data_IF_405989034999
#
_entry.id   IF_405989034999
#
_cell.length_a   1.000
_cell.length_b   1.000
_cell.length_c   1.000
_cell.angle_alpha   90.00
_cell.angle_beta   90.00
_cell.angle_gamma   90.00
#
_symmetry.space_group_name_H-M   'P 1'
#
loop_
_entity.id
_entity.type
_entity.pdbx_description
1 polymer ?
#
# COMPACT_ATOMS: atom_id res chain seq x y z
N UNK A 1 28.51 -36.86 -5.58
CA UNK A 1 28.58 -35.65 -5.05
C UNK A 1 27.62 -34.59 -5.25
N UNK A 2 26.03 -34.43 -6.12
CA UNK A 2 25.48 -33.88 -6.47
C UNK A 2 25.08 -32.88 -5.10
N UNK A 3 25.33 -31.46 -5.64
CA UNK A 3 25.05 -30.37 -4.34
C UNK A 3 23.27 -30.13 -4.38
N UNK A 4 23.04 -29.96 -3.36
CA UNK A 4 21.50 -29.77 -2.88
C UNK A 4 21.59 -28.46 -3.18
N UNK A 5 20.81 -27.70 -4.73
CA UNK A 5 20.60 -26.47 -4.43
C UNK A 5 19.88 -26.17 -3.07
N UNK A 6 20.06 -25.36 -2.15
CA UNK A 6 18.90 -25.46 -1.26
C UNK A 6 18.14 -23.82 -1.92
N UNK A 7 17.07 -24.99 -1.92
CA UNK A 7 16.01 -24.08 -2.61
C UNK A 7 15.99 -21.99 -2.09
N UNK A 8 16.15 -21.50 -3.04
CA UNK A 8 16.30 -19.73 -2.95
C UNK A 8 15.01 -19.62 -2.38
N UNK A 9 14.59 -18.87 -1.55
CA UNK A 9 13.42 -18.29 -0.99
C UNK A 9 13.05 -16.66 -1.91
N UNK A 10 12.75 -16.80 -3.07
CA UNK A 10 12.35 -15.38 -3.96
C UNK A 10 10.54 -15.28 -3.27
N UNK A 11 10.55 -14.25 -3.07
CA UNK A 11 9.19 -13.44 -2.83
C UNK A 11 9.33 -12.90 -4.21
N UNK A 12 8.27 -13.31 -5.07
CA UNK A 12 7.60 -12.57 -6.22
C UNK A 12 6.44 -12.16 -6.00
N UNK A 13 6.30 -10.40 -6.00
CA UNK A 13 4.54 -10.35 -5.92
C UNK A 13 4.39 -9.51 -7.54
N UNK A 14 3.27 -9.48 -8.34
CA UNK A 14 2.71 -9.11 -8.88
C UNK A 14 1.87 -8.12 -8.65
N UNK A 15 1.74 -6.98 -8.98
CA UNK A 15 0.98 -5.73 -8.86
C UNK A 15 0.60 -5.05 -10.30
N UNK A 16 -0.64 -5.32 -10.52
CA UNK A 16 -1.69 -5.02 -11.77
C UNK A 16 -1.69 -2.89 -11.30
N UNK A 17 -1.49 -2.77 -12.34
CA UNK A 17 -2.05 -0.75 -11.91
C UNK A 17 -2.96 -0.65 -11.89
N UNK A 18 -3.74 0.04 -10.74
CA UNK A 18 -5.14 0.18 -10.51
C UNK A 18 -6.02 0.28 -12.07
N UNK A 19 -6.71 -0.87 -12.43
CA UNK A 19 -7.40 -0.71 -13.10
C UNK A 19 -8.54 -0.46 -13.24
N UNK A 20 -9.30 0.17 -12.12
CA UNK A 20 -10.69 0.56 -12.02
C UNK A 20 -10.73 1.36 -10.42
N UNK A 21 -10.84 2.34 -10.32
CA UNK A 21 -11.58 3.52 -9.78
C UNK A 21 -11.85 2.67 -8.17
N UNK A 22 -11.27 1.67 -7.76
CA UNK A 22 -12.00 0.93 -6.72
C UNK A 22 -10.94 2.13 -5.27
N UNK A 23 -12.17 3.73 -5.40
CA UNK A 23 -11.70 4.06 -3.55
C UNK A 23 -12.28 3.02 -2.70
N UNK A 24 -11.18 3.03 -2.29
CA UNK A 24 -11.21 1.98 -0.72
C UNK A 24 -10.58 2.58 0.18
N UNK A 25 -10.44 1.63 1.88
CA UNK A 25 -10.19 2.55 2.63
C UNK A 25 -8.39 2.47 2.77
N UNK A 26 -7.78 1.59 2.22
CA UNK A 26 -6.36 1.32 1.70
C UNK A 26 -6.18 2.58 0.94
N UNK A 27 -6.68 2.77 0.15
CA UNK A 27 -6.26 4.26 -0.58
C UNK A 27 -6.38 5.58 0.39
N UNK A 28 -7.25 5.27 1.08
CA UNK A 28 -7.40 6.59 1.84
C UNK A 28 -6.09 6.58 2.98
N UNK A 29 -5.43 5.73 2.98
CA UNK A 29 -4.16 5.20 4.25
C UNK A 29 -3.03 6.02 3.16
N UNK A 30 -3.30 5.38 1.80
CA UNK A 30 -1.89 5.33 0.89
C UNK A 30 -1.62 6.82 0.91
N UNK A 31 -2.96 7.55 0.64
CA UNK A 31 -3.03 9.47 0.66
C UNK A 31 -2.77 9.98 1.86
N UNK A 32 -2.29 9.06 2.77
CA UNK A 32 -2.15 9.66 4.11
C UNK A 32 -3.08 10.52 4.68
N UNK A 33 -4.59 10.46 4.03
CA UNK A 33 -5.72 11.23 4.61
C UNK A 33 -6.22 10.61 6.05
N UNK A 34 -5.81 9.18 6.42
CA UNK A 34 -5.95 8.12 7.77
C UNK A 34 -4.75 8.46 7.96
N UNK A 35 -4.36 8.69 9.51
CA UNK A 35 -3.08 8.42 10.20
C UNK A 35 -3.01 7.39 11.36
N UNK A 36 -2.71 6.54 11.69
CA UNK A 36 -2.25 5.79 12.99
C UNK A 36 -1.63 7.10 14.46
N UNK A 37 -2.60 7.05 15.55
CA UNK A 37 -2.46 7.75 16.62
C UNK A 37 -1.47 7.11 17.42
N UNK A 38 -0.14 7.04 18.28
CA UNK A 38 0.27 6.52 18.79
C UNK A 38 -0.70 7.22 20.28
N UNK A 39 -0.73 6.17 21.47
CA UNK A 39 -1.62 5.87 22.20
C UNK A 39 -1.25 7.12 23.35
N UNK A 40 -0.22 7.88 23.25
CA UNK A 40 0.15 9.05 24.45
C UNK A 40 -0.53 10.64 23.59
N UNK A 41 -1.03 10.06 22.19
CA UNK A 41 -1.51 11.36 21.74
C UNK A 41 -3.30 11.46 22.07
N UNK A 42 -3.83 10.65 22.78
CA UNK A 42 -5.22 10.65 23.14
C UNK A 42 -5.92 10.96 24.34
N UNK A 43 -6.52 12.11 24.80
CA UNK A 43 -6.71 11.97 26.65
C UNK A 43 -7.49 10.98 26.80
N UNK A 44 -7.44 10.78 28.21
CA UNK A 44 -7.93 9.79 28.59
C UNK A 44 -9.44 9.14 28.45
N UNK A 45 -10.14 10.64 28.44
CA UNK A 45 -11.65 10.71 28.54
C UNK A 45 -12.10 10.74 26.61
N UNK A 46 -11.42 10.61 26.08
CA UNK A 46 -11.41 11.15 24.64
C UNK A 46 -12.27 10.10 24.33
N UNK A 47 -13.57 10.69 23.69
CA UNK A 47 -14.36 9.38 23.14
C UNK A 47 -14.61 9.37 21.68
N UNK A 48 -14.86 8.05 20.88
CA UNK A 48 -14.67 7.88 19.71
C UNK A 48 -16.13 8.51 19.69
N UNK A 49 -16.40 9.61 18.90
CA UNK A 49 -17.77 10.19 18.54
C UNK A 49 -18.83 8.88 17.34
N UNK A 50 -18.06 8.22 16.72
CA UNK A 50 -19.23 6.91 16.08
C UNK A 50 -19.84 6.23 16.96
N UNK A 51 -19.06 5.60 18.20
CA UNK A 51 -19.42 4.46 18.95
C UNK A 51 -19.51 4.34 20.40
N UNK A 52 -19.05 6.44 20.47
CA UNK A 52 -19.02 6.76 22.10
C UNK A 52 -18.75 5.88 23.35
N UNK A 53 -17.56 5.20 22.76
CA UNK A 53 -16.59 4.79 23.64
C UNK A 53 -15.56 5.10 23.64
N UNK A 54 -14.74 5.24 24.65
CA UNK A 54 -13.28 5.74 24.88
C UNK A 54 -12.21 5.29 23.82
N UNK A 55 -11.31 6.36 23.22
CA UNK A 55 -10.56 6.45 22.51
C UNK A 55 -8.88 5.51 23.03
N UNK A 56 -8.61 6.27 24.49
CA UNK A 56 -7.29 5.60 25.07
C UNK A 56 -7.61 4.42 25.80
N UNK A 57 -6.30 3.60 25.08
CA UNK A 57 -5.69 2.07 25.43
C UNK A 57 -6.65 1.21 24.37
N UNK A 58 -7.09 1.61 23.56
CA UNK A 58 -7.39 1.26 21.58
C UNK A 58 -5.75 0.88 21.07
N UNK A 59 -5.85 0.13 20.77
CA UNK A 59 -4.75 0.01 19.72
C UNK A 59 -4.51 0.29 18.42
N UNK A 60 -5.63 0.89 17.96
CA UNK A 60 -5.79 1.65 16.38
C UNK A 60 -6.69 2.42 16.39
N UNK A 61 -6.34 3.30 16.92
CA UNK A 61 -6.68 5.08 16.89
C UNK A 61 -6.20 5.59 15.73
N UNK A 62 -7.33 6.22 14.82
CA UNK A 62 -6.69 7.07 13.72
C UNK A 62 -7.53 8.20 13.68
N UNK A 63 -6.33 9.47 12.93
CA UNK A 63 -6.95 10.69 12.96
C UNK A 63 -7.01 10.90 11.48
N UNK A 64 -7.68 11.75 10.89
CA UNK A 64 -7.79 12.45 10.10
C UNK A 64 -6.77 13.54 9.61
N UNK A 65 -6.22 13.41 9.13
CA UNK A 65 -5.12 14.54 8.54
C UNK A 65 -5.28 16.13 8.83
N UNK A 66 -6.76 16.05 8.10
CA UNK A 66 -6.69 17.82 8.13
C UNK A 66 -7.60 18.28 8.85
N UNK A 67 -8.87 17.65 9.31
CA UNK A 67 -9.25 18.22 10.65
C UNK A 67 -8.85 17.74 12.06
N UNK A 68 -7.74 16.62 11.98
CA UNK A 68 -7.73 15.97 13.64
C UNK A 68 -8.27 15.09 14.15
N UNK A 69 -9.61 15.12 13.80
CA UNK A 69 -10.87 14.39 14.68
C UNK A 69 -10.09 12.50 14.38
N UNK A 70 -10.64 12.37 15.57
CA UNK A 70 -10.07 10.58 15.89
C UNK A 70 -10.86 10.07 16.21
N UNK A 71 -10.53 8.65 15.52
CA UNK A 71 -11.98 7.71 15.92
C UNK A 71 -11.33 6.12 15.79
N UNK A 72 -11.61 4.99 16.42
CA UNK A 72 -11.37 3.88 15.90
C UNK A 72 -11.23 3.38 14.70
N UNK A 73 -10.02 2.77 14.35
CA UNK A 73 -10.11 2.21 12.38
C UNK A 73 -11.11 1.72 12.25
N UNK A 74 -11.93 0.63 12.88
CA UNK A 74 -13.29 0.25 12.73
C UNK A 74 -14.11 0.78 12.50
N UNK A 75 -14.10 1.77 13.58
CA UNK A 75 -15.56 2.75 12.96
C UNK A 75 -15.31 3.59 11.89
N UNK A 76 -14.53 4.18 11.50
CA UNK A 76 -14.26 5.05 10.51
C UNK A 76 -14.25 4.05 8.81
N UNK A 77 -13.68 2.59 9.06
CA UNK A 77 -13.90 2.13 8.08
C UNK A 77 -15.56 1.49 7.98
N UNK A 78 -16.11 1.45 8.49
CA UNK A 78 -17.57 1.32 8.69
C UNK A 78 -18.40 2.21 8.55
N UNK A 79 -17.76 3.81 8.79
CA UNK A 79 -18.88 4.58 8.21
C UNK A 79 -18.76 4.68 6.51
N UNK A 80 -17.11 4.67 6.12
CA UNK A 80 -16.73 4.79 4.88
C UNK A 80 -17.45 3.86 3.54
N UNK A 81 -17.71 2.20 4.40
CA UNK A 81 -18.12 1.53 3.36
C UNK A 81 -19.90 2.03 3.28
N UNK A 82 -20.03 2.62 4.23
CA UNK A 82 -21.49 3.21 3.90
C UNK A 82 -22.36 4.42 2.90
N UNK A 83 -21.03 4.82 2.81
CA UNK A 83 -21.08 6.10 1.78
C UNK A 83 -20.81 5.72 0.28
N UNK A 84 -22.11 5.64 -0.61
CA UNK A 84 -21.98 5.16 -1.65
C UNK A 84 -21.14 6.30 -2.73
N UNK A 85 -20.59 7.47 -2.27
CA UNK A 85 -19.97 8.52 -3.50
C UNK A 85 -18.69 8.29 -2.99
N UNK A 86 -17.76 7.19 -2.06
CA UNK A 86 -16.52 6.66 -2.74
C UNK A 86 -15.59 7.57 -1.98
N UNK A 87 -16.29 8.81 -0.86
CA UNK A 87 -15.59 9.59 -0.57
C UNK A 87 -15.37 9.46 1.14
N UNK A 88 -14.48 9.88 1.77
CA UNK A 88 -14.44 9.67 2.94
C UNK A 88 -14.82 11.27 3.62
N UNK A 89 -16.06 11.08 4.35
CA UNK A 89 -16.73 12.53 5.02
C UNK A 89 -15.99 12.43 6.52
N UNK A 90 -15.58 13.14 7.51
CA UNK A 90 -15.36 13.15 8.75
C UNK A 90 -16.69 13.46 9.42
N UNK A 91 -17.27 12.18 10.39
CA UNK A 91 -18.41 12.48 11.04
C UNK A 91 -18.85 13.70 11.79
N UNK A 92 -17.47 14.28 12.24
CA UNK A 92 -17.50 15.12 13.05
C UNK A 92 -17.78 16.85 12.89
N UNK A 93 -17.11 16.96 11.20
CA UNK A 93 -16.74 17.90 10.89
C UNK A 93 -17.46 18.18 9.21
N UNK A 94 -17.73 17.38 8.84
CA UNK A 94 -18.61 16.72 7.66
C UNK A 94 -17.50 17.12 6.33
N UNK A 95 -15.77 17.20 6.66
CA UNK A 95 -14.24 17.15 6.26
C UNK A 95 -14.98 16.28 5.02
N UNK A 96 -15.11 16.65 3.94
CA UNK A 96 -14.33 15.95 2.59
C UNK A 96 -12.96 15.64 2.29
N UNK A 97 -12.55 14.25 2.14
CA UNK A 97 -11.58 13.77 1.64
C UNK A 97 -11.33 13.31 0.43
N UNK A 98 -11.02 13.81 -0.34
CA UNK A 98 -11.33 13.28 -2.14
C UNK A 98 -9.82 12.38 -2.52
N UNK A 99 -9.45 11.58 -3.33
CA UNK A 99 -8.45 10.97 -3.91
C UNK A 99 -8.13 11.78 -5.34
N UNK A 100 -7.09 12.21 -5.45
CA UNK A 100 -6.52 13.21 -6.82
C UNK A 100 -7.23 12.21 -7.63
N UNK A 101 -7.29 12.62 -8.98
CA UNK A 101 -7.73 11.91 -10.03
C UNK A 101 -6.42 12.14 -10.60
N UNK A 102 -5.86 10.40 -10.71
CA UNK A 102 -4.22 10.82 -11.16
C UNK A 102 -4.05 9.94 -12.30
N UNK A 103 -5.20 9.11 -12.59
CA UNK A 103 -5.29 8.09 -13.53
C UNK A 103 -4.76 8.19 -14.98
N UNK A 104 -3.54 7.88 -15.32
CA UNK A 104 -2.89 7.58 -16.79
C UNK A 104 -3.07 6.64 -17.89
N UNK A 105 -3.82 5.89 -17.57
CA UNK A 105 -4.50 4.79 -18.59
C UNK A 105 -3.55 3.91 -18.82
N UNK A 106 -2.76 3.32 -17.96
CA UNK A 106 -1.73 2.68 -18.31
C UNK A 106 -1.71 1.09 -18.15
N UNK A 107 -1.73 0.48 -18.28
CA UNK A 107 -1.73 -1.28 -17.90
C UNK A 107 -0.64 -1.35 -17.90
N UNK A 108 -0.05 -1.88 -16.89
CA UNK A 108 1.18 -2.41 -16.90
C UNK A 108 1.05 -3.36 -15.76
N UNK A 109 2.08 -4.48 -14.85
CA UNK A 109 1.92 -5.80 -14.02
C UNK A 109 3.26 -4.90 -13.38
N UNK A 110 3.49 -4.75 -12.11
CA UNK A 110 5.07 -4.97 -11.52
C UNK A 110 4.92 -5.73 -10.92
N UNK A 111 6.06 -6.57 -11.29
CA UNK A 111 6.97 -7.51 -10.50
C UNK A 111 8.26 -7.15 -9.62
N UNK A 112 8.15 -7.44 -8.10
CA UNK A 112 9.16 -7.06 -7.23
C UNK A 112 9.52 -8.90 -6.46
N UNK A 113 11.10 -8.72 -7.11
CA UNK A 113 11.69 -9.87 -6.85
C UNK A 113 12.61 -10.21 -5.70
N UNK A 114 12.43 -10.53 -4.59
CA UNK A 114 13.67 -10.46 -3.84
C UNK A 114 14.56 -11.65 -4.03
N UNK A 115 15.73 -11.61 -4.36
CA UNK A 115 17.17 -12.53 -4.76
C UNK A 115 18.30 -12.32 -3.82
N UNK A 116 19.15 -13.01 -3.11
CA UNK A 116 19.97 -13.10 -2.13
C UNK A 116 20.47 -11.60 -2.02
N UNK A 117 20.93 -11.48 -2.92
CA UNK A 117 22.26 -10.04 -2.53
C UNK A 117 21.36 -8.53 -3.00
N UNK A 118 20.13 -8.78 -4.26
CA UNK A 118 19.36 -7.72 -5.34
C UNK A 118 18.22 -7.68 -4.94
N UNK A 119 17.42 -6.78 -4.92
CA UNK A 119 15.98 -6.69 -5.33
C UNK A 119 15.94 -6.83 -6.93
N UNK A 120 15.07 -7.46 -7.69
CA UNK A 120 14.87 -6.88 -9.08
C UNK A 120 13.38 -6.10 -9.11
N UNK A 121 12.75 -5.26 -9.70
CA UNK A 121 11.70 -4.89 -10.15
C UNK A 121 11.65 -4.75 -11.46
N UNK A 122 10.60 -5.40 -11.79
CA UNK A 122 10.14 -5.23 -13.42
C UNK A 122 8.86 -5.03 -13.66
N UNK A 123 8.80 -4.22 -14.84
CA UNK A 123 7.46 -3.72 -15.01
C UNK A 123 7.03 -4.02 -16.91
N UNK A 124 6.12 -4.95 -16.72
CA UNK A 124 5.58 -5.22 -18.38
C UNK A 124 4.39 -4.55 -18.69
N UNK A 125 4.26 -3.82 -19.65
CA UNK A 125 3.04 -2.65 -20.46
C UNK A 125 2.26 -4.31 -21.43
N UNK A 126 1.15 -4.01 -21.26
CA UNK A 126 0.03 -4.79 -21.96
C UNK A 126 -0.38 -3.97 -22.99
N UNK A 127 0.32 -3.07 -23.77
CA UNK A 127 0.43 -2.86 -25.26
C UNK A 127 1.23 -3.52 -25.99
N UNK A 128 0.72 -4.65 -26.57
CA UNK A 128 1.32 -4.97 -27.80
C UNK A 128 3.11 -5.37 -27.95
N UNK A 129 3.71 -4.21 -28.05
CA UNK A 129 4.86 -4.43 -27.85
C UNK A 129 5.89 -4.99 -27.24
N UNK A 130 5.13 -5.39 -25.89
CA UNK A 130 5.54 -6.16 -24.70
C UNK A 130 7.25 -5.38 -24.17
N UNK A 131 6.73 -4.10 -23.60
CA UNK A 131 7.76 -3.27 -23.08
C UNK A 131 8.38 -4.03 -21.09
N UNK A 132 9.58 -4.19 -21.48
CA UNK A 132 9.81 -4.48 -20.09
C UNK A 132 10.45 -3.79 -19.34
N UNK A 133 10.79 -2.89 -17.98
CA UNK A 133 11.78 -2.31 -17.40
C UNK A 133 12.00 -3.12 -16.72
N UNK A 134 13.60 -3.26 -16.39
CA UNK A 134 14.10 -3.67 -15.62
C UNK A 134 15.02 -3.24 -14.33
N UNK A 135 14.95 -2.73 -12.77
CA UNK A 135 15.91 -2.18 -12.12
C UNK A 135 16.27 -3.64 -11.27
N UNK A 136 17.69 -3.36 -10.74
CA UNK A 136 18.52 -4.50 -10.34
C UNK A 136 19.22 -3.68 -9.18
N UNK A 137 18.45 -3.83 -7.87
CA UNK A 137 18.63 -2.85 -6.67
C UNK A 137 20.12 -3.87 -5.71
N UNK A 138 20.70 -3.32 -5.07
CA UNK A 138 21.69 -3.78 -4.48
C UNK A 138 20.91 -3.98 -2.68
N UNK A 139 20.41 -4.92 -2.17
CA UNK A 139 20.05 -5.43 -1.17
C UNK A 139 20.34 -4.87 -0.02
N UNK A 140 19.46 -3.76 0.52
CA UNK A 140 20.03 -3.62 1.82
C UNK A 140 18.80 -3.21 2.73
N UNK A 141 18.48 -2.80 3.76
CA UNK A 141 17.12 -2.76 4.89
C UNK A 141 16.80 -1.44 4.32
N UNK A 142 17.75 -0.31 3.56
CA UNK A 142 16.92 0.79 3.17
C UNK A 142 15.74 1.13 1.94
N UNK A 143 16.76 -0.44 1.27
CA UNK A 143 16.16 -0.35 -0.01
C UNK A 143 14.89 -1.02 0.14
N UNK A 144 14.49 -2.30 0.24
CA UNK A 144 13.00 -3.02 1.07
C UNK A 144 12.55 -1.14 1.97
N UNK A 145 12.82 -0.81 2.49
CA UNK A 145 11.80 0.49 2.47
C UNK A 145 11.44 1.05 1.40
N UNK A 146 12.58 1.75 0.35
CA UNK A 146 12.17 2.57 -0.84
C UNK A 146 11.51 1.54 -1.94
N UNK A 147 11.55 0.15 -1.57
CA UNK A 147 11.08 -0.76 -2.56
C UNK A 147 9.14 -0.26 -2.19
N UNK A 148 9.04 0.07 -0.99
CA UNK A 148 7.51 -0.31 -0.05
C UNK A 148 7.01 0.84 -0.75
N UNK A 149 8.08 2.02 -0.55
CA UNK A 149 7.60 3.22 -0.58
C UNK A 149 7.19 3.69 -2.67
N UNK A 150 7.73 2.84 -3.06
CA UNK A 150 8.10 2.34 -4.57
C UNK A 150 6.50 1.81 -4.72
N UNK A 151 6.43 0.77 -4.53
CA UNK A 151 5.03 -0.21 -4.61
C UNK A 151 3.85 0.96 -4.50
N UNK A 152 3.80 1.69 -3.47
CA UNK A 152 2.84 2.77 -2.78
C UNK A 152 2.70 3.54 -3.64
N UNK A 153 3.67 4.22 -4.32
CA UNK A 153 3.75 5.44 -5.57
C UNK A 153 3.02 4.25 -6.77
N UNK A 154 3.31 3.48 -7.06
CA UNK A 154 3.08 2.43 -8.02
C UNK A 154 1.41 2.35 -8.00
N UNK A 155 0.84 2.09 -6.71
CA UNK A 155 -0.72 1.63 -6.23
C UNK A 155 -1.84 3.31 -6.34
N UNK A 156 -0.86 3.96 -6.49
CA UNK A 156 -1.29 5.40 -6.09
C UNK A 156 -1.17 5.88 -8.01
N UNK A 157 -0.62 5.01 -8.94
CA UNK A 157 -0.26 5.85 -10.30
C UNK A 157 0.88 6.85 -10.31
N UNK A 158 1.55 6.90 -9.46
CA UNK A 158 2.31 8.69 -9.63
C UNK A 158 3.97 7.84 -10.14
N UNK A 159 3.90 6.38 -10.24
CA UNK A 159 5.52 6.29 -10.80
C UNK A 159 5.17 4.80 -12.43
N UNK A 160 4.22 4.83 -13.09
CA UNK A 160 3.32 4.57 -13.97
C UNK A 160 3.69 5.23 -15.41
N UNK A 161 3.73 6.15 -15.31
CA UNK A 161 4.02 7.03 -16.68
C UNK A 161 5.67 6.64 -17.12
N UNK A 162 5.55 6.74 -18.84
CA UNK A 162 6.49 6.51 -19.56
C UNK A 162 7.63 7.18 -19.35
N UNK A 163 7.37 8.26 -19.02
CA UNK A 163 8.79 8.95 -18.77
C UNK A 163 9.17 9.12 -17.88
N UNK A 164 8.73 8.93 -16.89
CA UNK A 164 8.57 8.85 -15.20
C UNK A 164 10.20 7.38 -15.14
N UNK A 165 9.70 6.39 -15.68
CA UNK A 165 10.10 5.02 -15.38
C UNK A 165 11.41 4.96 -16.48
N UNK A 166 11.73 5.96 -17.53
CA UNK A 166 12.44 6.16 -18.14
C UNK A 166 13.67 6.68 -17.70
N UNK A 167 13.36 7.76 -16.22
CA UNK A 167 14.11 8.32 -15.64
C UNK A 167 14.78 6.97 -14.45
N UNK A 168 14.27 6.35 -14.73
CA UNK A 168 14.88 5.12 -13.43
C UNK A 168 15.60 4.48 -13.87
N UNK A 169 15.54 4.55 -15.80
CA UNK A 169 16.80 3.21 -16.55
C UNK A 169 18.16 4.08 -16.42
N UNK A 170 19.02 2.73 -15.76
CA UNK A 170 20.01 2.91 -15.55
C UNK A 170 20.13 4.08 -13.96
N UNK A 171 19.49 4.09 -13.36
CA UNK A 171 19.63 4.61 -11.96
C UNK A 171 19.90 3.68 -10.64
N UNK A 172 20.70 4.55 -9.93
CA UNK A 172 20.64 3.57 -8.84
C UNK A 172 19.77 3.54 -7.89
N UNK A 173 19.26 2.66 -6.54
CA UNK A 173 18.80 3.39 -5.48
C UNK A 173 18.67 4.46 -4.99
N UNK A 174 19.81 4.87 -4.49
CA UNK A 174 19.42 6.67 -3.88
C UNK A 174 18.50 7.74 -4.70
N UNK A 175 19.23 7.11 -5.75
CA UNK A 175 17.88 8.33 -7.39
C UNK A 175 16.30 7.96 -6.98
N UNK A 176 16.22 6.16 -6.96
CA UNK A 176 14.49 6.62 -6.77
C UNK A 176 14.55 6.82 -5.37
N UNK A 177 14.98 6.66 -4.59
CA UNK A 177 14.88 6.61 -3.22
C UNK A 177 14.41 8.24 -3.12
N UNK A 178 15.72 9.25 -3.83
CA UNK A 178 15.27 10.89 -3.60
C UNK A 178 14.32 11.53 -4.35
N UNK A 179 13.49 10.46 -5.70
CA UNK A 179 12.73 11.01 -6.32
C UNK A 179 11.36 10.94 -6.21
N UNK A 180 10.86 9.97 -5.15
CA UNK A 180 10.23 9.37 -4.10
C UNK A 180 9.70 10.13 -2.97
N UNK A 181 11.13 10.98 -2.29
CA UNK A 181 11.02 12.11 -0.71
C UNK A 181 10.43 12.83 -1.97
N UNK A 182 10.90 13.32 -2.96
CA UNK A 182 10.47 14.39 -3.73
C UNK A 182 8.60 14.45 -4.06
N UNK A 183 8.28 13.34 -4.38
CA UNK A 183 6.73 12.99 -3.79
C UNK A 183 5.90 13.12 -2.84
N UNK A 184 6.92 13.47 -1.60
CA UNK A 184 6.44 13.24 -0.16
C UNK A 184 5.78 11.83 0.10
N UNK A 185 6.18 11.08 -0.28
CA UNK A 185 5.91 9.61 -0.19
C UNK A 185 6.45 9.14 1.38
N UNK A 186 5.60 9.02 2.14
CA UNK A 186 5.75 8.33 3.45
C UNK A 186 5.31 6.75 3.79
N UNK A 187 5.55 5.97 4.53
CA UNK A 187 4.92 4.82 5.12
C UNK A 187 3.71 4.93 5.89
N UNK A 188 2.60 4.14 5.53
CA UNK A 188 1.47 3.92 6.98
C UNK A 188 1.82 2.64 7.43
N UNK A 189 2.19 2.84 8.23
CA UNK A 189 2.38 1.67 9.14
C UNK A 189 0.78 0.89 9.29
N UNK A 190 -0.39 1.20 8.95
CA UNK A 190 -1.59 1.03 8.80
C UNK A 190 -1.54 0.24 7.17
N UNK A 191 -0.98 0.12 6.56
CA UNK A 191 -0.29 -0.53 5.01
C UNK A 191 0.80 -1.08 4.84
N UNK A 192 0.32 -2.67 4.37
CA UNK A 192 1.57 -3.40 4.30
C UNK A 192 1.48 -3.07 2.47
N UNK A 193 2.19 -2.83 2.28
CA UNK A 193 2.45 -2.91 0.11
C UNK A 193 3.00 -3.99 -0.18
N UNK A 194 3.25 -5.02 0.70
CA UNK A 194 3.89 -5.95 -0.19
C UNK A 194 3.18 -7.18 -0.11
N UNK A 195 1.45 -6.75 0.27
CA UNK A 195 0.14 -7.65 0.50
C UNK A 195 -0.72 -7.14 -0.35
N UNK A 196 -1.32 -8.10 -1.44
CA UNK A 196 -2.63 -7.45 -1.83
C UNK A 196 -3.63 -6.95 -1.39
N UNK A 197 -3.82 -5.81 -2.26
CA UNK A 197 -4.74 -5.33 -1.66
C UNK A 197 -6.65 -5.69 -1.32
N UNK A 198 -6.96 -7.50 -1.45
CA UNK A 198 -7.82 -8.48 -1.10
C UNK A 198 -7.25 -9.51 -0.11
N UNK A 199 -6.11 -9.16 0.40
CA UNK A 199 -5.62 -9.96 1.77
C UNK A 199 -4.97 -8.86 2.88
N UNK A 200 -5.19 -7.50 2.59
CA UNK A 200 -4.90 -6.94 3.86
C UNK A 200 -5.80 -6.36 5.08
N UNK A 201 -7.18 -7.33 4.56
CA UNK A 201 -8.20 -7.34 5.98
C UNK A 201 -8.71 -8.72 5.84
N UNK A 202 -9.42 -9.29 6.38
CA UNK A 202 -9.42 -11.16 6.21
C UNK A 202 -10.73 -10.72 5.24
N UNK A 203 -10.83 -12.03 5.10
CA UNK A 203 -12.46 -12.32 4.35
C UNK A 203 -13.80 -11.80 4.37
N UNK A 204 -13.88 -11.15 5.30
CA UNK A 204 -15.33 -10.14 6.48
C UNK A 204 -14.86 -8.88 5.57
N UNK A 205 -14.22 -8.72 4.55
CA UNK A 205 -13.36 -7.12 4.00
C UNK A 205 -13.79 -7.14 2.57
N UNK A 206 -13.58 -8.05 1.41
CA UNK A 206 -13.98 -7.37 0.15
C UNK A 206 -14.40 -8.68 -0.44
N UNK A 207 -15.75 -9.16 -0.33
CA UNK A 207 -16.44 -9.97 -1.12
C UNK A 207 -16.51 -9.33 -2.88
N UNK A 208 -15.63 -9.56 -3.62
CA UNK A 208 -15.72 -9.01 -4.82
C UNK A 208 -15.10 -10.84 -5.42
N UNK A 209 -16.29 -11.05 -5.71
CA UNK A 209 -16.26 -12.25 -6.74
C UNK A 209 -15.80 -11.22 -8.31
N UNK A 210 -14.36 -12.26 -8.98
CA UNK A 210 -14.03 -13.41 -9.05
C UNK A 210 -12.60 -12.90 -9.57
N UNK A 211 -11.60 -14.20 -9.67
CA UNK A 211 -10.96 -14.22 -10.83
C UNK A 211 -9.26 -14.46 -10.74
N UNK A 212 -8.58 -14.10 -10.02
CA UNK A 212 -7.28 -14.22 -9.53
C UNK A 212 -6.86 -14.99 -8.93
N UNK A 213 -5.96 -15.98 -8.91
CA UNK A 213 -5.48 -17.05 -7.95
C UNK A 213 -4.62 -16.35 -6.92
N UNK A 214 -4.96 -16.06 -5.48
CA UNK A 214 -4.19 -16.23 -4.64
C UNK A 214 -2.86 -17.78 -4.38
N UNK A 215 -1.82 -17.33 -4.50
CA UNK A 215 -1.30 -18.20 -3.75
C UNK A 215 -0.80 -17.86 -2.61
N UNK A 216 -1.05 -18.98 -1.54
CA UNK A 216 -1.29 -18.65 0.15
C UNK A 216 0.36 -19.27 0.49
N UNK A 217 1.11 -18.07 1.13
CA UNK A 217 2.64 -19.04 1.74
C UNK A 217 1.68 -20.22 3.09
N UNK A 218 2.50 -21.01 3.12
CA UNK A 218 2.39 -22.12 4.20
C UNK A 218 3.72 -21.16 5.01
N UNK A 219 3.03 -20.36 6.21
CA UNK A 219 3.79 -20.20 7.23
C UNK A 219 4.36 -21.59 8.32
N UNK A 220 5.01 -21.91 7.98
CA UNK A 220 5.35 -23.22 8.79
C UNK A 220 5.54 -22.52 10.45
N UNK A 221 4.61 -22.83 11.29
CA UNK A 221 5.04 -22.07 12.62
C UNK A 221 4.62 -23.51 13.41
N UNK A 222 6.19 -24.61 13.54
CA UNK A 222 5.72 -25.46 14.53
C UNK A 222 6.46 -24.74 15.89
N UNK A 223 5.44 -24.71 16.58
CA UNK A 223 5.91 -24.37 18.12
C UNK A 223 6.48 -26.14 18.21
N UNK A 224 7.19 -25.93 19.28
CA UNK A 224 7.41 -27.19 20.13
C UNK A 224 6.82 -26.97 21.62
#
# INVERSE_FOLDING_TARGET
MQAKIKGEKFLKMAVVSPMVRNYNMTDFLRHGFVLPVKDWNVGKDEECPICLRVLFGSRNIVLLKECLHKYHMTCIKKRFKKNEEFKLVCPTCNKVYAIPDTWNGNRATLYVKFVQDCVRIEIEFNYGYGYTYLFKLKRDQEIVKTVSLFLKAWKMDLVTDYSVLNLFKEKDGEFIKNYLKGLNMVNNDLVDEFVTDVSMYGDDVDDFQEGVGSVFFNNGNSRS
#
